data_IF_459071930671
#
_entry.id   IF_459071930671
#
_cell.length_a   1.000
_cell.length_b   1.000
_cell.length_c   1.000
_cell.angle_alpha   90.00
_cell.angle_beta   90.00
_cell.angle_gamma   90.00
#
_symmetry.space_group_name_H-M   'P 1'
#
loop_
_entity.id
_entity.type
_entity.pdbx_description
1 polymer ?
#
# COMPACT_ATOMS: atom_id res chain seq x y z
N UNK A 1 -117.44 152.53 42.60
CA UNK A 1 -118.30 153.01 43.28
C UNK A 1 -118.78 154.49 42.92
N UNK A 2 -119.81 155.25 42.93
CA UNK A 2 -120.63 156.67 42.63
C UNK A 2 -119.89 157.40 43.61
N UNK A 3 -118.92 158.44 43.68
CA UNK A 3 -118.73 159.62 44.23
C UNK A 3 -120.19 160.52 44.26
N UNK A 4 -120.57 160.95 45.41
CA UNK A 4 -121.71 161.77 45.72
C UNK A 4 -121.82 163.58 45.34
N UNK A 5 -120.69 163.53 45.07
CA UNK A 5 -120.47 165.28 45.11
C UNK A 5 -120.03 165.51 44.13
N UNK A 6 -120.14 164.43 43.05
CA UNK A 6 -119.76 164.52 41.39
C UNK A 6 -119.90 163.90 40.26
N UNK A 7 -121.09 163.12 40.66
CA UNK A 7 -121.49 161.93 40.43
C UNK A 7 -120.65 160.78 39.37
N UNK A 8 -119.35 161.10 39.38
CA UNK A 8 -118.63 160.10 39.13
C UNK A 8 -118.06 158.94 39.71
N UNK A 9 -118.00 157.51 38.46
CA UNK A 9 -117.87 156.64 39.23
C UNK A 9 -116.74 155.51 38.51
N UNK A 10 -116.50 155.25 39.86
CA UNK A 10 -114.58 154.22 39.31
C UNK A 10 -114.99 152.75 38.57
N UNK A 11 -114.63 152.93 38.21
CA UNK A 11 -114.39 151.63 37.11
C UNK A 11 -114.04 150.07 37.99
N UNK A 12 -114.69 149.02 37.53
CA UNK A 12 -114.50 148.04 38.65
C UNK A 12 -113.63 147.48 37.54
N UNK A 13 -112.50 146.37 38.90
CA UNK A 13 -111.22 145.86 38.67
C UNK A 13 -111.91 144.12 38.45
N UNK A 14 -111.02 143.54 37.66
CA UNK A 14 -111.16 142.31 37.65
C UNK A 14 -109.93 141.34 37.77
N UNK A 15 -109.38 140.12 38.99
CA UNK A 15 -108.28 139.87 38.80
C UNK A 15 -108.30 138.29 37.86
N UNK A 16 -107.24 138.05 37.24
CA UNK A 16 -107.07 137.09 36.23
C UNK A 16 -105.47 136.40 37.18
N UNK A 17 -105.54 135.15 36.58
CA UNK A 17 -104.38 134.25 37.30
C UNK A 17 -103.33 135.13 36.59
N UNK A 18 -102.99 135.55 35.31
CA UNK A 18 -102.14 136.90 34.26
C UNK A 18 -102.51 137.92 34.44
N UNK A 19 -102.62 138.47 35.98
CA UNK A 19 -102.98 140.22 36.35
C UNK A 19 -103.97 140.68 36.02
N UNK A 20 -104.38 142.04 36.86
CA UNK A 20 -105.28 142.72 36.90
C UNK A 20 -106.23 143.58 35.85
N UNK A 21 -107.45 143.54 35.20
CA UNK A 21 -107.74 143.69 34.16
C UNK A 21 -108.97 145.24 34.79
N UNK A 22 -109.36 146.52 34.32
CA UNK A 22 -110.17 147.34 34.76
C UNK A 22 -110.87 147.40 33.87
N UNK A 23 -111.08 146.26 32.95
CA UNK A 23 -112.41 146.42 31.85
C UNK A 23 -113.10 144.84 31.13
N UNK A 24 -114.33 144.53 31.48
CA UNK A 24 -114.41 143.10 30.80
C UNK A 24 -113.84 142.82 29.62
N UNK A 25 -113.51 143.69 28.49
CA UNK A 25 -112.94 143.45 27.53
C UNK A 25 -111.79 143.28 27.47
N UNK A 26 -110.81 143.38 28.52
CA UNK A 26 -109.27 143.75 28.12
C UNK A 26 -109.30 141.59 29.15
N UNK A 27 -109.97 141.65 30.57
CA UNK A 27 -110.58 140.25 30.77
C UNK A 27 -110.41 139.03 30.27
N UNK A 28 -111.58 139.20 29.06
CA UNK A 28 -112.29 138.04 28.24
C UNK A 28 -110.63 137.83 27.54
N UNK A 29 -110.22 138.89 26.49
CA UNK A 29 -109.14 138.92 25.77
C UNK A 29 -107.94 137.69 26.47
N UNK A 30 -108.06 138.13 27.35
CA UNK A 30 -107.18 137.14 28.47
C UNK A 30 -106.80 136.10 28.96
N UNK A 31 -108.43 135.81 29.10
CA UNK A 31 -108.71 134.04 28.98
C UNK A 31 -109.22 133.88 27.53
N UNK A 32 -109.44 133.86 26.26
CA UNK A 32 -109.17 133.68 25.23
C UNK A 32 -108.30 133.39 24.74
N UNK A 33 -107.27 133.90 24.91
CA UNK A 33 -105.56 134.07 24.47
C UNK A 33 -105.08 132.93 25.48
N UNK A 34 -105.22 132.75 26.97
CA UNK A 34 -104.31 131.95 28.05
C UNK A 34 -105.38 130.34 28.35
N UNK A 35 -106.60 130.13 28.09
CA UNK A 35 -107.12 128.95 28.23
C UNK A 35 -107.01 127.80 27.57
N UNK A 36 -106.81 126.27 27.60
CA UNK A 36 -107.10 125.69 26.64
C UNK A 36 -108.23 125.55 25.95
N UNK A 37 -108.93 125.83 24.64
CA UNK A 37 -109.97 125.82 24.18
C UNK A 37 -110.13 124.97 23.32
N UNK A 38 -111.38 124.64 22.94
CA UNK A 38 -111.94 123.56 22.14
C UNK A 38 -112.03 124.43 20.69
N UNK A 39 -111.60 123.93 20.12
CA UNK A 39 -110.82 124.16 18.78
C UNK A 39 -112.41 123.17 18.02
N UNK A 40 -113.25 123.78 17.28
CA UNK A 40 -114.73 123.50 17.02
C UNK A 40 -114.11 122.95 15.58
N UNK A 41 -112.99 123.69 15.01
CA UNK A 41 -113.02 122.95 13.28
C UNK A 41 -112.06 122.08 13.68
N UNK A 42 -111.32 121.51 14.82
CA UNK A 42 -110.67 120.13 14.90
C UNK A 42 -111.42 119.26 15.95
N UNK A 43 -112.20 119.78 16.27
CA UNK A 43 -112.92 118.65 17.28
C UNK A 43 -112.23 118.45 18.19
N UNK A 44 -111.51 118.79 18.63
CA UNK A 44 -110.77 118.64 20.07
C UNK A 44 -110.03 119.94 20.48
N UNK A 45 -109.69 120.10 22.06
CA UNK A 45 -109.15 120.76 22.95
C UNK A 45 -107.82 120.89 22.66
N UNK A 46 -107.59 122.37 22.06
CA UNK A 46 -106.07 122.74 21.18
C UNK A 46 -105.24 123.21 22.09
N UNK A 47 -104.22 122.77 22.29
CA UNK A 47 -103.00 123.28 23.21
C UNK A 47 -102.47 124.31 22.97
N UNK A 48 -102.45 124.55 21.49
CA UNK A 48 -101.53 125.55 20.75
C UNK A 48 -101.97 127.31 21.46
N UNK A 49 -100.96 128.16 21.66
CA UNK A 49 -101.11 129.61 22.57
C UNK A 49 -100.86 130.43 21.61
N UNK A 50 -101.16 131.63 22.05
CA UNK A 50 -100.92 133.05 20.68
C UNK A 50 -101.63 132.73 19.53
N UNK A 51 -101.91 134.67 19.13
CA UNK A 51 -102.85 134.69 18.28
C UNK A 51 -102.51 135.34 16.94
N UNK A 52 -101.12 135.39 16.82
CA UNK A 52 -100.80 135.44 15.41
C UNK A 52 -99.87 134.30 14.63
N UNK A 53 -99.34 132.77 15.15
CA UNK A 53 -99.31 131.67 15.20
C UNK A 53 -99.06 130.88 15.97
N UNK A 54 -100.16 130.50 16.09
CA UNK A 54 -100.52 128.90 16.92
C UNK A 54 -99.25 128.14 17.19
N UNK A 55 -98.73 127.99 18.23
CA UNK A 55 -97.62 126.91 18.19
C UNK A 55 -98.15 126.05 19.11
N UNK A 56 -97.58 124.78 18.89
CA UNK A 56 -98.25 123.52 20.28
C UNK A 56 -97.67 123.91 21.17
N UNK A 57 -98.40 123.69 22.24
CA UNK A 57 -97.68 123.92 23.41
C UNK A 57 -97.65 122.79 24.07
N UNK A 58 -96.80 122.21 25.42
CA UNK A 58 -96.81 121.43 26.19
C UNK A 58 -97.88 121.47 27.64
N UNK A 59 -98.20 120.20 27.71
CA UNK A 59 -98.98 119.88 28.65
C UNK A 59 -98.38 119.44 29.66
N UNK A 60 -98.06 120.33 30.70
CA UNK A 60 -97.03 119.56 31.99
C UNK A 60 -98.02 119.10 32.70
N UNK A 61 -98.04 118.85 33.87
CA UNK A 61 -98.47 118.09 35.14
C UNK A 61 -99.56 117.36 35.09
N UNK A 62 -99.39 116.57 33.99
CA UNK A 62 -100.47 115.30 33.67
C UNK A 62 -99.83 113.77 34.63
N UNK A 63 -100.58 113.58 36.05
CA UNK A 63 -101.02 112.30 36.20
C UNK A 63 -100.37 111.36 35.66
N UNK A 64 -99.61 110.23 36.21
CA UNK A 64 -99.91 108.98 35.82
C UNK A 64 -101.07 108.63 35.66
N UNK A 65 -101.14 108.49 33.96
CA UNK A 65 -102.35 107.55 33.41
C UNK A 65 -102.52 106.36 34.19
N UNK A 66 -103.88 105.81 33.77
CA UNK A 66 -103.85 104.31 34.24
C UNK A 66 -103.58 103.36 32.68
N UNK A 67 -102.10 103.08 32.71
CA UNK A 67 -101.91 101.77 31.58
C UNK A 67 -102.78 100.62 31.56
N UNK A 68 -103.58 100.57 30.97
CA UNK A 68 -104.82 99.69 30.79
C UNK A 68 -105.23 99.64 29.20
N UNK A 69 -106.09 98.23 29.10
CA UNK A 69 -106.48 98.78 27.22
C UNK A 69 -107.61 99.51 27.27
N UNK A 70 -108.47 99.32 28.70
CA UNK A 70 -109.75 100.62 28.04
C UNK A 70 -109.31 102.14 28.85
N UNK A 71 -108.37 102.65 29.12
CA UNK A 71 -108.19 103.71 29.41
C UNK A 71 -108.23 104.65 28.53
N UNK A 72 -108.59 105.86 28.83
CA UNK A 72 -109.15 107.00 28.23
C UNK A 72 -108.16 108.25 28.52
N UNK A 73 -107.15 107.47 29.55
CA UNK A 73 -106.65 108.68 30.39
C UNK A 73 -105.12 108.78 30.04
N UNK A 74 -105.02 110.75 29.14
CA UNK A 74 -103.72 110.73 28.83
C UNK A 74 -102.25 109.84 30.03
N UNK A 75 -101.69 109.52 28.90
CA UNK A 75 -100.36 109.18 29.11
C UNK A 75 -99.40 110.31 29.37
N UNK A 76 -98.19 110.29 30.44
CA UNK A 76 -96.91 111.28 30.46
C UNK A 76 -96.10 110.85 29.74
N UNK A 77 -94.69 111.70 30.07
CA UNK A 77 -93.23 111.40 28.91
C UNK A 77 -92.67 110.32 30.44
N UNK A 78 -92.86 109.80 31.74
CA UNK A 78 -92.18 109.05 32.42
C UNK A 78 -92.85 107.36 32.56
N UNK A 79 -93.90 107.54 31.88
CA UNK A 79 -94.81 105.92 31.69
C UNK A 79 -94.10 105.39 30.54
N UNK A 80 -93.88 106.51 29.06
CA UNK A 80 -93.72 105.77 28.02
C UNK A 80 -92.14 105.79 28.11
N UNK A 81 -90.96 106.59 28.88
CA UNK A 81 -89.98 106.50 28.92
C UNK A 81 -90.00 105.10 29.54
N UNK A 82 -90.55 104.44 30.58
CA UNK A 82 -90.28 103.16 31.13
C UNK A 82 -90.52 102.09 30.33
N UNK A 83 -91.48 102.29 29.24
CA UNK A 83 -91.40 101.36 28.42
C UNK A 83 -90.07 101.24 27.14
N UNK A 84 -89.70 102.66 26.68
CA UNK A 84 -88.57 102.77 26.15
C UNK A 84 -87.03 102.01 26.27
N UNK A 85 -86.95 102.26 27.61
CA UNK A 85 -85.92 101.81 28.73
C UNK A 85 -85.86 100.14 28.71
N UNK A 86 -86.94 99.36 28.92
CA UNK A 86 -87.53 97.92 28.66
C UNK A 86 -87.05 97.70 27.22
N UNK A 87 -87.81 98.07 26.23
CA UNK A 87 -87.24 98.31 24.76
C UNK A 87 -85.80 98.40 24.36
N UNK A 88 -85.01 99.47 24.67
CA UNK A 88 -83.81 99.60 24.91
C UNK A 88 -82.69 98.35 25.35
N UNK A 89 -83.42 97.93 26.88
CA UNK A 89 -82.91 96.63 27.22
C UNK A 89 -82.95 95.57 26.27
N UNK A 90 -83.87 95.43 26.42
CA UNK A 90 -84.46 94.37 25.17
C UNK A 90 -83.71 94.16 23.74
N UNK A 91 -82.96 95.61 23.04
CA UNK A 91 -82.31 95.77 22.06
C UNK A 91 -81.22 95.24 22.33
N UNK A 92 -80.60 95.83 23.44
CA UNK A 92 -79.18 95.83 23.74
C UNK A 92 -78.66 94.05 23.96
N UNK A 93 -79.54 93.13 24.88
CA UNK A 93 -79.54 91.48 25.12
C UNK A 93 -80.09 91.08 23.67
N UNK A 94 -80.18 91.22 22.67
CA UNK A 94 -80.51 90.95 21.20
C UNK A 94 -79.37 90.67 20.75
N UNK A 95 -78.83 92.20 20.92
CA UNK A 95 -76.80 92.76 20.42
C UNK A 95 -76.25 91.28 21.17
N UNK A 96 -76.28 91.23 22.56
CA UNK A 96 -75.49 90.66 23.08
C UNK A 96 -75.69 89.30 22.34
N UNK A 97 -76.75 88.43 22.50
CA UNK A 97 -77.16 87.21 21.80
C UNK A 97 -76.59 86.80 20.47
N UNK A 98 -76.87 88.21 19.56
CA UNK A 98 -76.16 87.90 18.20
C UNK A 98 -74.69 88.04 18.13
N UNK A 99 -74.17 88.93 19.31
CA UNK A 99 -72.41 88.46 18.62
C UNK A 99 -72.30 86.90 19.74
N UNK A 100 -72.72 86.52 20.48
CA UNK A 100 -72.64 85.12 21.52
C UNK A 100 -72.99 84.51 19.89
N UNK A 101 -74.07 84.14 19.25
CA UNK A 101 -74.22 83.52 18.11
C UNK A 101 -72.72 83.60 17.19
N UNK A 102 -72.48 84.59 16.59
CA UNK A 102 -71.73 84.67 15.87
C UNK A 102 -70.00 83.94 16.51
N UNK A 103 -70.04 84.10 18.02
CA UNK A 103 -69.06 83.82 18.11
C UNK A 103 -68.92 82.17 18.23
N UNK A 104 -69.99 81.84 19.10
CA UNK A 104 -70.31 80.19 18.72
C UNK A 104 -70.15 79.58 17.42
N UNK A 105 -70.81 80.20 16.06
CA UNK A 105 -70.45 79.94 14.98
C UNK A 105 -69.21 80.03 14.10
N UNK A 106 -68.39 80.58 14.91
CA UNK A 106 -66.88 80.56 14.47
C UNK A 106 -65.78 79.58 15.07
N UNK A 107 -66.34 79.14 16.49
CA UNK A 107 -65.53 78.16 16.94
C UNK A 107 -66.30 76.82 16.51
N UNK A 108 -67.12 77.05 15.96
CA UNK A 108 -67.77 75.63 15.42
C UNK A 108 -67.40 74.98 14.54
N UNK A 109 -66.99 76.40 13.22
CA UNK A 109 -66.12 76.77 12.46
C UNK A 109 -64.74 75.78 12.52
N UNK A 110 -63.77 76.64 13.47
CA UNK A 110 -62.72 75.88 13.76
C UNK A 110 -62.85 74.54 14.16
N UNK A 111 -63.91 73.75 15.21
CA UNK A 111 -64.01 72.60 15.66
C UNK A 111 -63.88 71.99 14.82
N UNK A 112 -64.90 72.01 13.24
CA UNK A 112 -64.65 71.30 12.22
C UNK A 112 -63.79 71.74 11.49
N UNK A 113 -63.16 72.38 11.33
CA UNK A 113 -61.66 72.31 10.84
C UNK A 113 -60.36 71.44 11.28
N UNK A 114 -60.19 71.72 12.82
CA UNK A 114 -59.75 70.80 13.63
C UNK A 114 -60.02 69.09 13.25
N UNK A 115 -61.41 68.84 13.85
CA UNK A 115 -61.65 67.35 13.14
C UNK A 115 -61.75 66.93 12.06
N UNK A 116 -61.43 67.73 10.57
CA UNK A 116 -60.79 66.95 9.53
C UNK A 116 -59.62 67.03 9.45
N UNK A 117 -58.42 68.14 10.16
CA UNK A 117 -57.53 67.54 9.93
C UNK A 117 -56.94 66.54 10.83
N UNK A 118 -57.16 66.21 12.03
CA UNK A 118 -57.27 64.84 12.84
C UNK A 118 -57.79 63.90 12.15
N UNK A 119 -58.86 63.74 11.44
CA UNK A 119 -59.24 63.17 10.79
C UNK A 119 -58.26 62.31 9.49
N UNK A 120 -57.72 63.53 8.56
CA UNK A 120 -56.81 63.21 7.52
C UNK A 120 -55.16 62.80 8.18
N UNK A 121 -54.79 63.39 9.65
CA UNK A 121 -53.47 62.83 10.49
C UNK A 121 -53.57 61.44 10.53
N UNK A 122 -54.94 60.56 11.12
CA UNK A 122 -55.35 59.47 11.60
C UNK A 122 -55.10 58.58 10.03
N UNK A 123 -55.94 59.24 9.18
CA UNK A 123 -55.51 58.38 7.98
C UNK A 123 -54.47 58.57 7.19
N UNK A 124 -53.31 59.02 7.25
CA UNK A 124 -51.89 59.22 7.16
C UNK A 124 -51.29 57.79 8.13
N UNK A 125 -51.64 58.19 9.39
CA UNK A 125 -50.81 57.51 9.79
C UNK A 125 -51.07 55.89 9.64
N UNK A 126 -52.90 55.45 9.40
CA UNK A 126 -52.91 54.26 9.05
C UNK A 126 -52.38 53.71 8.19
N UNK A 127 -52.11 54.49 6.74
CA UNK A 127 -51.29 54.34 5.88
C UNK A 127 -49.85 53.75 5.84
N UNK A 128 -49.51 54.46 6.48
CA UNK A 128 -47.87 54.27 6.61
C UNK A 128 -47.43 53.12 8.38
N UNK A 129 -48.14 52.66 9.07
CA UNK A 129 -47.96 52.14 10.34
C UNK A 129 -48.07 50.47 10.25
N UNK A 130 -47.66 49.40 10.78
CA UNK A 130 -47.59 48.48 10.78
C UNK A 130 -48.98 48.01 10.98
N UNK A 131 -50.08 47.02 10.26
CA UNK A 131 -51.19 47.41 10.77
C UNK A 131 -51.33 45.50 11.13
N UNK A 132 -52.14 45.23 11.96
CA UNK A 132 -52.62 43.75 12.26
C UNK A 132 -53.90 43.75 10.93
N UNK A 133 -53.24 42.62 10.27
CA UNK A 133 -53.89 41.85 9.41
C UNK A 133 -54.45 40.86 9.96
N UNK A 134 -55.81 40.73 10.09
CA UNK A 134 -56.92 40.00 10.96
C UNK A 134 -56.86 38.62 9.67
N UNK A 135 -56.84 38.45 8.32
CA UNK A 135 -56.32 36.89 7.64
C UNK A 135 -55.23 36.85 7.58
N UNK A 136 -53.81 37.20 7.62
CA UNK A 136 -52.67 36.71 7.82
C UNK A 136 -52.55 36.23 9.22
N UNK A 137 -53.32 36.97 10.50
CA UNK A 137 -52.64 36.92 11.42
C UNK A 137 -51.59 37.40 12.06
N UNK A 138 -51.16 38.33 11.67
CA UNK A 138 -50.20 39.02 11.86
C UNK A 138 -49.90 40.27 11.41
N UNK A 139 -48.79 41.34 11.86
CA UNK A 139 -48.58 42.64 11.38
C UNK A 139 -48.38 42.46 9.93
N UNK A 140 -48.82 43.21 9.60
CA UNK A 140 -48.46 43.79 7.62
C UNK A 140 -47.45 44.79 7.48
N UNK A 141 -46.29 44.30 6.36
CA UNK A 141 -45.43 45.26 6.13
C UNK A 141 -45.66 45.82 4.85
N UNK A 142 -47.14 45.28 4.46
CA UNK A 142 -46.90 45.93 3.12
C UNK A 142 -47.47 47.75 3.33
N UNK A 143 -47.26 48.01 2.12
CA UNK A 143 -47.33 49.59 1.91
C UNK A 143 -47.87 50.28 0.43
N UNK A 144 -49.00 50.29 0.24
CA UNK A 144 -49.65 50.86 -0.87
C UNK A 144 -50.41 49.42 -1.65
N UNK A 145 -50.27 49.45 -2.91
CA UNK A 145 -51.19 48.05 -3.55
C UNK A 145 -50.59 47.08 -3.72
N UNK A 146 -50.70 46.23 -2.29
CA UNK A 146 -50.35 45.18 -2.34
C UNK A 146 -48.64 44.48 -2.18
N UNK A 147 -47.66 45.22 -2.08
CA UNK A 147 -46.41 45.30 -2.32
C UNK A 147 -46.27 44.83 -0.68
N UNK A 148 -45.60 43.78 -0.33
CA UNK A 148 -44.87 43.51 0.88
C UNK A 148 -43.61 44.54 1.03
N UNK A 149 -42.81 45.39 1.73
CA UNK A 149 -42.11 46.22 1.76
C UNK A 149 -41.06 45.56 3.23
N UNK A 150 -40.11 46.02 2.85
CA UNK A 150 -39.02 45.77 3.85
C UNK A 150 -39.35 46.52 4.87
N UNK A 151 -38.59 45.54 6.44
CA UNK A 151 -38.29 46.24 7.24
C UNK A 151 -36.72 46.52 7.81
N UNK A 152 -36.49 47.99 7.72
CA UNK A 152 -34.92 48.09 7.88
C UNK A 152 -34.70 48.54 9.36
N UNK A 153 -33.79 48.79 9.64
CA UNK A 153 -33.15 49.16 10.94
C UNK A 153 -33.50 48.17 12.15
N UNK A 154 -33.64 46.55 11.65
CA UNK A 154 -33.76 46.19 12.86
C UNK A 154 -32.62 45.81 13.42
N UNK A 155 -32.04 46.07 14.78
CA UNK A 155 -31.66 46.01 15.53
C UNK A 155 -31.10 44.01 15.34
N UNK A 156 -29.73 43.66 15.47
CA UNK A 156 -29.61 42.34 16.02
C UNK A 156 -30.36 41.58 16.86
N UNK A 157 -30.67 40.45 16.39
CA UNK A 157 -31.87 40.15 17.59
C UNK A 157 -30.85 39.16 18.56
N UNK A 158 -31.64 39.01 19.97
CA UNK A 158 -30.52 38.20 20.71
C UNK A 158 -31.05 36.84 20.32
N UNK A 159 -29.80 35.84 19.88
CA UNK A 159 -30.18 34.40 19.27
C UNK A 159 -30.58 33.26 20.55
N UNK A 160 -31.14 33.21 21.32
CA UNK A 160 -31.27 32.65 22.22
C UNK A 160 -32.57 31.57 21.81
N UNK A 161 -32.51 30.69 22.36
CA UNK A 161 -33.85 29.40 21.92
C UNK A 161 -35.19 29.64 22.54
N UNK A 162 -35.56 30.72 23.41
CA UNK A 162 -36.67 31.32 22.89
C UNK A 162 -36.80 32.64 22.85
N UNK A 163 -35.88 33.03 22.16
CA UNK A 163 -36.05 34.41 21.39
C UNK A 163 -37.13 34.65 20.54
N UNK A 164 -37.92 36.32 20.21
CA UNK A 164 -38.77 35.99 19.63
C UNK A 164 -38.68 37.41 18.58
N UNK A 165 -37.32 37.95 18.59
CA UNK A 165 -36.50 38.91 18.41
C UNK A 165 -36.43 38.61 16.22
N UNK A 166 -36.86 39.85 15.69
CA UNK A 166 -37.03 39.14 14.60
C UNK A 166 -35.39 39.31 13.86
N UNK A 167 -34.38 38.36 13.48
CA UNK A 167 -33.25 38.40 12.70
C UNK A 167 -32.93 39.36 11.47
N UNK A 168 -32.08 40.03 11.55
CA UNK A 168 -31.61 41.00 10.40
C UNK A 168 -31.21 39.77 9.73
N UNK A 169 -30.37 41.04 8.59
CA UNK A 169 -29.96 40.17 7.04
C UNK A 169 -27.97 39.75 7.76
N UNK A 170 -27.68 40.57 8.82
CA UNK A 170 -26.12 40.50 9.27
C UNK A 170 -26.10 39.61 9.79
N UNK A 171 -26.93 38.92 10.85
CA UNK A 171 -27.14 37.65 11.40
C UNK A 171 -27.04 36.59 10.25
N UNK A 172 -28.01 36.60 9.72
CA UNK A 172 -28.42 35.60 8.55
C UNK A 172 -26.98 35.42 7.31
N UNK A 173 -26.20 36.26 7.38
CA UNK A 173 -25.05 36.28 6.30
C UNK A 173 -24.11 35.30 7.28
N UNK A 174 -23.55 35.99 8.57
CA UNK A 174 -22.81 35.40 9.31
C UNK A 174 -23.23 33.66 9.23
N UNK A 175 -24.01 33.40 9.54
CA UNK A 175 -24.41 31.88 9.26
C UNK A 175 -24.30 31.04 8.13
N UNK A 176 -24.80 32.21 7.18
CA UNK A 176 -24.57 31.71 5.39
C UNK A 176 -22.84 31.43 5.23
N UNK A 177 -21.92 32.15 6.17
CA UNK A 177 -20.96 32.46 5.29
C UNK A 177 -20.15 31.02 6.38
N UNK A 178 -20.69 30.82 7.49
CA UNK A 178 -20.22 29.34 8.32
C UNK A 178 -20.72 28.05 7.26
N UNK A 179 -21.93 28.13 6.98
CA UNK A 179 -22.14 27.18 5.61
C UNK A 179 -21.76 27.30 4.46
N UNK A 180 -21.30 28.45 3.90
CA UNK A 180 -20.39 28.54 3.03
C UNK A 180 -19.25 27.56 2.83
N UNK A 181 -18.31 28.09 4.49
CA UNK A 181 -17.03 27.23 4.81
C UNK A 181 -17.16 25.94 4.99
N UNK A 182 -18.17 25.34 5.55
CA UNK A 182 -18.66 23.85 5.56
C UNK A 182 -18.91 23.21 4.33
N UNK A 183 -19.51 23.86 3.46
CA UNK A 183 -19.00 23.51 2.15
C UNK A 183 -18.09 23.03 1.55
N UNK A 184 -17.06 24.25 1.54
CA UNK A 184 -16.07 24.25 1.36
C UNK A 184 -14.69 23.44 2.26
N UNK A 185 -15.62 23.32 3.46
CA UNK A 185 -14.48 21.93 3.87
C UNK A 185 -14.79 20.69 3.24
N UNK A 186 -16.32 20.32 3.53
CA UNK A 186 -17.01 19.02 2.83
C UNK A 186 -15.92 18.78 1.61
N UNK A 187 -16.05 19.64 0.39
CA UNK A 187 -15.43 19.60 -0.39
C UNK A 187 -14.07 19.20 -0.78
N UNK A 188 -13.29 19.48 0.17
CA UNK A 188 -11.89 19.14 0.29
C UNK A 188 -11.35 17.76 1.01
N UNK A 189 -12.56 17.82 1.87
CA UNK A 189 -12.57 16.27 2.24
C UNK A 189 -12.79 14.82 1.99
N UNK A 190 -13.89 15.29 0.61
CA UNK A 190 -13.95 14.83 -0.66
C UNK A 190 -12.75 14.16 -1.33
N UNK A 191 -11.99 15.18 -1.77
CA UNK A 191 -10.78 15.40 -2.89
C UNK A 191 -10.27 14.08 -2.24
N UNK A 192 -9.82 14.57 -0.60
CA UNK A 192 -8.87 13.96 0.28
C UNK A 192 -9.28 12.45 0.50
N UNK A 193 -10.39 12.32 0.12
CA UNK A 193 -10.86 10.28 0.41
C UNK A 193 -10.64 9.99 -0.50
N UNK A 194 -10.54 10.75 -1.84
CA UNK A 194 -10.56 10.29 -3.55
C UNK A 194 -8.92 9.73 -3.62
N UNK A 195 -8.19 10.98 -3.05
CA UNK A 195 -6.71 10.63 -3.19
C UNK A 195 -5.90 9.11 -2.36
N UNK A 196 -6.56 9.21 -1.14
CA UNK A 196 -6.13 8.44 0.05
C UNK A 196 -6.40 6.86 -0.96
N UNK A 197 -7.92 6.81 -1.32
CA UNK A 197 -8.01 6.04 -2.19
C UNK A 197 -6.92 5.17 -3.12
N UNK A 198 -6.84 6.61 -4.16
CA UNK A 198 -5.54 6.15 -5.10
C UNK A 198 -4.89 5.57 -4.42
N UNK A 199 -4.29 5.91 -3.43
CA UNK A 199 -2.42 5.62 -2.83
C UNK A 199 -3.58 4.30 -2.27
N UNK A 200 -4.34 3.85 -1.59
CA UNK A 200 -4.21 2.39 -1.12
C UNK A 200 -4.11 1.85 -2.18
N UNK A 201 -5.23 2.10 -3.41
CA UNK A 201 -4.84 1.08 -4.37
C UNK A 201 -3.30 0.40 -5.00
N UNK A 202 -2.85 1.79 -4.92
CA UNK A 202 -1.30 1.80 -5.61
C UNK A 202 -0.82 1.08 -4.78
N UNK A 203 -0.74 1.08 -3.62
CA UNK A 203 -0.31 0.08 -2.27
C UNK A 203 -0.47 -1.34 -2.21
N UNK A 204 -2.02 -1.45 -2.38
CA UNK A 204 -2.31 -2.77 -2.48
C UNK A 204 -1.79 -3.85 -4.09
N UNK A 205 -1.46 -2.80 -4.79
CA UNK A 205 -1.18 -3.63 -6.15
C UNK A 205 1.00 -3.86 -5.58
N UNK A 206 1.75 -2.89 -5.16
CA UNK A 206 2.92 -2.64 -4.79
C UNK A 206 3.19 -4.23 -3.97
N UNK A 207 1.94 -4.16 -2.58
CA UNK A 207 2.32 -5.43 -1.79
C UNK A 207 2.02 -6.67 -2.33
N UNK A 208 1.33 -6.63 -4.03
CA UNK A 208 0.02 -7.95 -4.53
C UNK A 208 1.69 -8.07 -4.86
N UNK A 209 2.36 -7.37 -5.93
CA UNK A 209 3.08 -7.57 -6.82
C UNK A 209 4.70 -8.37 -6.14
N UNK A 210 5.17 -7.29 -5.08
CA UNK A 210 5.64 -8.06 -3.73
C UNK A 210 5.93 -9.01 -3.45
N UNK A 211 4.34 -9.54 -2.99
CA UNK A 211 4.04 -10.96 -2.83
C UNK A 211 4.56 -12.09 -4.15
N UNK A 212 4.10 -12.15 -5.05
CA UNK A 212 4.17 -12.42 -6.47
C UNK A 212 6.00 -12.49 -6.68
N UNK A 213 7.05 -11.57 -6.57
CA UNK A 213 8.18 -11.85 -6.87
C UNK A 213 9.13 -12.18 -6.02
N UNK A 214 8.84 -12.22 -4.65
CA UNK A 214 10.22 -12.33 -3.69
C UNK A 214 10.09 -13.83 -3.30
N UNK A 215 10.98 -14.10 -2.29
CA UNK A 215 11.24 -15.39 -2.07
C UNK A 215 9.92 -15.58 -0.92
N UNK A 216 9.02 -16.54 -1.24
CA UNK A 216 8.26 -17.02 -0.11
C UNK A 216 8.45 -17.91 0.83
N UNK A 217 7.94 -17.94 1.89
CA UNK A 217 8.14 -18.69 2.82
C UNK A 217 7.23 -19.34 2.66
N UNK A 218 7.37 -20.97 2.19
CA UNK A 218 6.23 -21.98 1.97
C UNK A 218 5.82 -22.71 3.64
N UNK A 219 4.87 -22.04 4.21
CA UNK A 219 4.12 -22.74 5.93
C UNK A 219 4.37 -24.31 5.26
N UNK A 220 3.74 -25.00 4.21
CA UNK A 220 3.20 -26.13 4.14
C UNK A 220 4.18 -26.44 3.92
N UNK A 221 5.20 -26.53 3.19
CA UNK A 221 6.37 -27.44 3.19
C UNK A 221 7.61 -26.89 3.94
N UNK A 222 7.49 -25.85 4.90
CA UNK A 222 8.45 -25.32 6.25
C UNK A 222 9.59 -24.70 5.56
N UNK A 223 9.89 -24.31 4.36
CA UNK A 223 11.19 -23.68 3.37
C UNK A 223 10.52 -22.12 2.50
N UNK A 224 11.58 -21.79 2.48
CA UNK A 224 11.60 -20.48 1.38
C UNK A 224 11.43 -21.07 -0.14
N UNK A 225 10.54 -20.58 -0.44
CA UNK A 225 10.31 -21.24 -2.36
C UNK A 225 10.52 -19.64 -3.12
N UNK A 226 11.84 -20.37 -3.95
CA UNK A 226 11.71 -19.57 -5.59
C UNK A 226 11.04 -19.68 -6.40
N UNK A 227 9.58 -20.21 -6.21
CA UNK A 227 8.86 -20.58 -7.37
C UNK A 227 7.83 -19.45 -8.06
N UNK A 228 8.14 -19.32 -9.32
CA UNK A 228 7.42 -17.65 -9.60
C UNK A 228 6.01 -18.59 -10.64
N UNK A 229 4.69 -17.64 -10.63
CA UNK A 229 4.10 -17.96 -11.82
C UNK A 229 3.56 -19.03 -11.33
N UNK A 230 3.06 -20.05 -12.10
CA UNK A 230 2.72 -21.44 -12.08
C UNK A 230 2.87 -22.48 -11.27
N UNK A 231 3.54 -22.19 -9.96
CA UNK A 231 4.57 -22.97 -9.24
C UNK A 231 5.71 -23.31 -9.35
N UNK A 232 6.06 -22.84 -10.57
CA UNK A 232 7.80 -23.47 -11.50
C UNK A 232 8.81 -22.90 -10.85
N UNK A 233 9.77 -23.88 -10.04
CA UNK A 233 10.57 -23.15 -9.05
C UNK A 233 11.42 -22.82 -10.14
N UNK A 234 12.15 -21.35 -9.89
CA UNK A 234 12.81 -20.72 -10.64
C UNK A 234 14.24 -20.72 -10.19
N UNK A 235 14.97 -20.20 -10.73
CA UNK A 235 16.46 -19.84 -10.18
C UNK A 235 16.90 -19.04 -9.52
N UNK A 236 17.76 -19.27 -8.56
CA UNK A 236 18.15 -17.70 -7.81
C UNK A 236 19.43 -17.56 -8.77
N UNK A 237 19.82 -16.27 -9.07
CA UNK A 237 21.02 -15.97 -9.59
C UNK A 237 21.81 -14.61 -9.09
N UNK A 238 22.93 -14.56 -9.13
CA UNK A 238 23.29 -13.21 -8.76
C UNK A 238 24.02 -13.77 -7.30
N UNK A 239 23.60 -14.72 -6.77
CA UNK A 239 24.38 -15.07 -5.43
C UNK A 239 26.09 -14.85 -5.73
N UNK A 240 26.52 -14.30 -4.52
CA UNK A 240 27.82 -13.91 -4.47
C UNK A 240 28.63 -15.73 -3.86
N UNK A 241 29.55 -16.21 -3.89
CA UNK A 241 30.52 -16.75 -3.35
C UNK A 241 29.97 -17.43 -1.73
N UNK A 242 29.83 -18.13 -2.02
CA UNK A 242 29.06 -18.54 -0.35
C UNK A 242 30.54 -18.71 0.66
N UNK A 243 30.73 -18.67 1.97
CA UNK A 243 31.77 -19.23 2.54
C UNK A 243 31.71 -20.79 2.44
N UNK A 244 32.97 -21.42 2.39
CA UNK A 244 33.15 -22.78 2.03
C UNK A 244 33.20 -22.92 3.40
N UNK A 245 33.19 -23.56 5.11
CA UNK A 245 33.09 -24.06 5.85
C UNK A 245 32.47 -25.16 6.51
N UNK A 246 33.13 -26.33 7.47
CA UNK A 246 31.81 -26.87 8.10
C UNK A 246 30.31 -26.31 8.24
N UNK A 247 30.65 -25.08 9.31
CA UNK A 247 29.17 -24.35 9.66
C UNK A 247 29.02 -23.46 9.31
N UNK A 248 29.33 -23.18 7.67
CA UNK A 248 28.50 -22.59 7.11
C UNK A 248 26.59 -22.59 6.76
N UNK A 249 26.25 -21.46 6.52
CA UNK A 249 24.93 -20.90 6.32
C UNK A 249 24.60 -20.22 5.15
N UNK A 250 25.94 -20.10 4.50
CA UNK A 250 25.89 -19.85 2.88
C UNK A 250 25.50 -20.15 1.62
N UNK A 251 24.33 -19.99 1.14
CA UNK A 251 24.22 -20.28 -0.14
C UNK A 251 25.61 -20.55 -0.95
N UNK A 252 25.99 -21.40 -1.86
CA UNK A 252 27.03 -21.56 -2.75
C UNK A 252 26.55 -21.48 -3.77
N UNK A 253 26.93 -20.89 -4.89
CA UNK A 253 26.89 -20.60 -6.23
C UNK A 253 27.38 -21.91 -7.20
N UNK A 254 27.24 -21.79 -8.70
CA UNK A 254 27.42 -22.50 -9.68
C UNK A 254 29.03 -22.38 -9.71
N UNK A 255 29.47 -21.47 -9.70
CA UNK A 255 30.80 -21.50 -9.92
C UNK A 255 32.22 -22.08 -9.04
N UNK A 256 31.10 -21.98 -7.51
CA UNK A 256 32.23 -22.91 -6.65
C UNK A 256 31.83 -24.50 -6.60
N UNK A 257 30.53 -25.11 -7.37
CA UNK A 257 30.80 -26.06 -7.57
C UNK A 257 31.81 -26.95 -9.20
N UNK A 258 31.69 -25.57 -9.93
CA UNK A 258 32.48 -26.32 -10.69
C UNK A 258 33.75 -26.64 -10.31
N UNK A 259 34.19 -25.54 -9.72
CA UNK A 259 35.63 -25.14 -9.12
C UNK A 259 36.14 -26.54 -8.39
N UNK A 260 35.33 -26.48 -7.79
CA UNK A 260 35.71 -28.17 -7.14
C UNK A 260 35.19 -29.61 -7.63
N UNK A 261 34.81 -29.67 -8.49
CA UNK A 261 34.32 -31.01 -9.95
C UNK A 261 35.61 -30.64 -10.40
N UNK A 262 35.90 -29.15 -11.26
CA UNK A 262 37.16 -29.52 -11.95
C UNK A 262 38.61 -29.75 -11.31
N UNK A 263 38.78 -29.54 -9.80
CA UNK A 263 39.69 -29.68 -9.41
C UNK A 263 39.97 -31.44 -8.90
N UNK A 264 38.68 -31.86 -8.31
CA UNK A 264 38.82 -34.00 -8.56
C UNK A 264 38.83 -34.17 -9.83
N UNK A 265 38.62 -33.53 -10.82
CA UNK A 265 39.04 -34.17 -12.28
C UNK A 265 40.67 -33.82 -12.30
N UNK A 266 40.83 -32.59 -11.96
CA UNK A 266 42.39 -32.84 -12.13
C UNK A 266 43.51 -33.44 -11.05
N UNK A 267 42.82 -34.25 -9.99
CA UNK A 267 43.85 -34.69 -9.31
C UNK A 267 43.47 -36.33 -9.71
N UNK A 268 42.12 -36.64 -10.36
CA UNK A 268 42.26 -38.14 -11.17
C UNK A 268 43.17 -38.36 -12.57
N UNK A 269 43.49 -37.10 -13.26
CA UNK A 269 44.16 -37.21 -14.54
C UNK A 269 43.57 -38.11 -15.64
N UNK A 270 44.00 -38.74 -16.26
CA UNK A 270 43.81 -39.89 -17.24
C UNK A 270 42.38 -39.04 -18.14
N UNK A 271 42.34 -37.94 -18.49
CA UNK A 271 41.31 -37.33 -18.91
C UNK A 271 40.04 -37.05 -18.81
N UNK A 272 40.10 -37.33 -17.31
CA UNK A 272 39.25 -36.39 -16.43
C UNK A 272 38.99 -35.22 -16.25
N UNK A 273 37.75 -34.57 -16.81
CA UNK A 273 37.30 -33.32 -16.97
C UNK A 273 35.76 -33.38 -16.55
N UNK A 274 35.74 -31.85 -16.72
CA UNK A 274 34.04 -31.08 -16.26
C UNK A 274 33.71 -30.22 -17.53
N UNK A 275 32.87 -30.36 -18.60
CA UNK A 275 32.25 -29.49 -19.36
C UNK A 275 31.96 -28.33 -19.16
N UNK A 276 31.14 -27.74 -20.29
CA UNK A 276 30.78 -26.24 -20.19
C UNK A 276 29.26 -26.41 -19.02
N UNK A 277 28.32 -27.59 -18.72
CA UNK A 277 27.48 -27.68 -18.23
C UNK A 277 27.54 -28.21 -17.37
N UNK A 278 28.94 -28.26 -16.86
CA UNK A 278 29.34 -29.01 -15.14
C UNK A 278 29.14 -30.15 -15.22
N UNK A 279 29.15 -30.60 -16.37
CA UNK A 279 29.49 -32.42 -16.00
C UNK A 279 30.30 -32.95 -15.89
N UNK A 280 30.60 -33.77 -15.10
CA UNK A 280 31.59 -34.87 -14.74
C UNK A 280 31.99 -35.31 -15.35
N UNK A 281 33.40 -36.23 -16.33
CA UNK A 281 33.27 -37.12 -17.21
C UNK A 281 34.99 -37.65 -16.19
N UNK A 282 34.85 -38.92 -15.70
CA UNK A 282 35.54 -39.85 -15.08
C UNK A 282 37.20 -39.72 -16.22
N UNK A 283 37.73 -40.42 -14.91
CA UNK A 283 39.30 -40.87 -15.73
C UNK A 283 39.17 -42.45 -16.83
N UNK A 284 39.92 -42.01 -17.59
CA UNK A 284 40.24 -43.36 -18.42
C UNK A 284 41.79 -43.44 -18.10
N UNK A 285 42.49 -44.27 -17.37
CA UNK A 285 43.61 -45.42 -16.93
C UNK A 285 43.58 -46.39 -18.38
N UNK A 286 45.05 -46.57 -19.42
CA UNK A 286 45.09 -47.52 -19.95
C UNK A 286 46.34 -48.20 -19.64
N UNK A 287 46.26 -49.48 -19.46
CA UNK A 287 46.84 -50.55 -18.60
C UNK A 287 46.82 -51.68 -19.83
N UNK A 288 48.64 -51.82 -20.51
CA UNK A 288 48.17 -52.71 -21.72
C UNK A 288 47.30 -52.13 -23.06
N UNK A 289 46.22 -52.89 -23.46
CA UNK A 289 45.47 -52.67 -24.32
C UNK A 289 44.09 -52.60 -23.71
N UNK A 290 43.83 -52.30 -22.57
CA UNK A 290 42.59 -52.38 -21.80
C UNK A 290 42.75 -50.86 -21.06
N UNK A 291 41.36 -50.45 -21.34
CA UNK A 291 40.87 -48.75 -20.46
C UNK A 291 40.24 -49.22 -19.50
N UNK A 292 40.92 -48.54 -18.43
CA UNK A 292 40.09 -48.45 -16.78
C UNK A 292 39.07 -47.28 -16.57
N UNK A 293 38.34 -46.88 -15.73
CA UNK A 293 37.22 -45.80 -15.80
C UNK A 293 37.38 -45.18 -13.98
N UNK A 294 38.38 -46.09 -13.22
CA UNK A 294 38.59 -45.46 -12.26
C UNK A 294 40.28 -46.41 -11.57
N UNK A 295 40.14 -45.46 -10.26
CA UNK A 295 41.66 -45.76 -9.80
C UNK A 295 41.67 -47.58 -9.21
N UNK A 296 40.53 -47.71 -8.66
CA UNK A 296 40.41 -49.13 -7.88
C UNK A 296 40.80 -49.97 -9.17
N UNK A 297 40.11 -50.54 -10.28
CA UNK A 297 40.41 -51.39 -11.28
C UNK A 297 41.66 -51.04 -12.06
N UNK A 298 42.33 -49.74 -12.14
CA UNK A 298 43.42 -49.37 -13.24
C UNK A 298 44.75 -50.25 -11.85
N UNK A 299 44.54 -50.03 -10.71
CA UNK A 299 45.57 -50.43 -9.73
C UNK A 299 45.36 -52.26 -9.47
N UNK A 300 44.16 -52.96 -9.65
CA UNK A 300 44.13 -54.11 -9.56
C UNK A 300 45.19 -54.31 -10.93
N UNK A 301 44.64 -53.93 -12.12
CA UNK A 301 44.99 -54.22 -13.42
C UNK A 301 46.75 -54.54 -13.36
N UNK A 302 46.95 -53.21 -12.99
CA UNK A 302 48.86 -53.06 -12.76
C UNK A 302 49.33 -54.03 -11.99
N UNK A 303 48.69 -54.45 -10.51
CA UNK A 303 49.08 -55.46 -9.68
C UNK A 303 48.74 -56.85 -10.54
N UNK A 304 47.57 -56.94 -11.43
CA UNK A 304 47.81 -58.24 -11.95
C UNK A 304 49.19 -58.65 -12.79
N UNK A 305 49.17 -57.51 -14.15
CA UNK A 305 50.32 -57.36 -14.89
C UNK A 305 51.99 -57.65 -14.54
N UNK A 306 52.32 -56.88 -13.37
CA UNK A 306 53.27 -57.46 -12.66
C UNK A 306 53.36 -59.03 -12.03
N UNK A 307 52.07 -59.67 -11.70
CA UNK A 307 51.99 -60.69 -11.47
C UNK A 307 52.90 -61.88 -12.49
N UNK A 308 51.72 -61.70 -13.42
CA UNK A 308 51.85 -62.41 -14.74
C UNK A 308 53.56 -62.60 -15.43
N UNK A 309 54.10 -60.91 -15.14
CA UNK A 309 55.40 -61.34 -15.79
C UNK A 309 56.45 -61.51 -15.16
N UNK A 310 56.13 -61.46 -13.86
CA UNK A 310 57.11 -62.18 -12.63
C UNK A 310 56.79 -63.60 -12.67
N UNK A 311 55.67 -63.84 -13.13
CA UNK A 311 55.58 -65.55 -13.31
C UNK A 311 56.36 -66.62 -13.85
N UNK A 312 56.48 -65.53 -15.56
CA UNK A 312 57.45 -66.26 -16.58
C UNK A 312 59.01 -65.93 -16.44
N UNK A 313 59.83 -65.25 -15.29
CA UNK A 313 60.94 -64.74 -15.94
C UNK A 313 61.49 -66.09 -14.86
N UNK A 314 62.64 -66.08 -15.28
CA UNK A 314 64.08 -67.21 -14.29
C UNK A 314 64.39 -66.24 -12.96
N UNK A 315 63.59 -66.49 -11.72
CA UNK A 315 63.82 -66.02 -10.54
C UNK A 315 64.48 -66.31 -9.52
N UNK A 316 65.25 -65.49 -8.66
CA UNK A 316 65.98 -66.12 -7.41
C UNK A 316 64.96 -66.63 -6.44
N UNK A 317 65.15 -68.03 -5.95
CA UNK A 317 64.91 -68.56 -5.70
C UNK A 317 65.93 -68.15 -4.16
N UNK A 318 65.21 -67.46 -3.19
CA UNK A 318 66.15 -67.05 -1.62
C UNK A 318 65.56 -68.16 -0.99
N UNK A 319 64.94 -69.06 -0.61
CA UNK A 319 64.53 -70.40 0.12
C UNK A 319 65.82 -71.47 -0.33
N UNK A 320 65.86 -71.48 -1.50
CA UNK A 320 66.56 -72.57 -2.23
C UNK A 320 68.13 -71.86 -2.65
N UNK A 321 68.61 -70.60 -2.36
CA UNK A 321 69.95 -69.94 -2.63
C UNK A 321 70.00 -70.43 -4.17
N UNK A 322 69.58 -70.13 -5.18
CA UNK A 322 69.86 -70.36 -6.64
C UNK A 322 68.52 -69.97 -7.49
N UNK A 323 68.70 -69.75 -8.74
CA UNK A 323 67.36 -69.43 -9.70
C UNK A 323 66.96 -70.64 -9.56
N UNK A 324 65.76 -70.61 -10.02
CA UNK A 324 64.94 -71.70 -9.84
C UNK A 324 63.87 -71.44 -11.68
N UNK A 325 64.32 -72.44 -12.72
CA UNK A 325 63.60 -72.71 -13.59
C UNK A 325 62.09 -73.44 -13.66
N UNK A 326 61.29 -73.53 -11.94
CA UNK A 326 60.16 -74.43 -11.89
C UNK A 326 59.21 -73.01 -12.80
N UNK A 327 58.69 -73.35 -13.21
CA UNK A 327 57.33 -72.64 -14.15
C UNK A 327 55.75 -72.95 -14.03
N UNK A 328 54.53 -72.04 -13.91
CA UNK A 328 53.33 -72.40 -13.54
C UNK A 328 52.64 -72.93 -12.18
N UNK A 329 51.61 -72.55 -12.25
CA UNK A 329 50.67 -73.16 -10.88
C UNK A 329 51.35 -74.23 -10.11
N UNK A 330 51.63 -74.86 -10.66
CA UNK A 330 52.16 -75.85 -10.04
C UNK A 330 53.59 -76.53 -9.50
N UNK A 331 53.86 -75.85 -9.36
CA UNK A 331 55.81 -75.22 -9.43
C UNK A 331 57.02 -76.12 -9.84
N UNK A 332 56.48 -76.99 -11.41
CA UNK A 332 57.21 -78.18 -11.83
C UNK A 332 58.35 -77.68 -12.29
N UNK A 333 59.22 -78.25 -12.41
CA UNK A 333 60.29 -78.15 -12.97
C UNK A 333 60.52 -77.96 -14.40
N UNK A 334 60.82 -76.69 -15.21
CA UNK A 334 60.75 -76.59 -16.74
C UNK A 334 62.18 -76.97 -17.33
N UNK A 335 61.97 -77.05 -18.68
CA UNK A 335 63.22 -77.14 -19.87
C UNK A 335 63.45 -75.72 -19.41
N UNK A 336 65.23 -76.07 -19.88
CA UNK A 336 65.76 -74.47 -20.62
C UNK A 336 66.41 -74.78 -21.46
N UNK A 337 66.05 -74.32 -22.33
CA UNK A 337 65.61 -75.06 -23.98
C UNK A 337 66.96 -73.28 -24.76
N UNK A 338 67.13 -73.36 -25.55
CA UNK A 338 68.45 -72.16 -26.54
C UNK A 338 69.36 -71.72 -25.98
N UNK A 339 70.35 -72.75 -25.04
CA UNK A 339 71.59 -72.62 -24.26
C UNK A 339 72.44 -73.24 -25.27
N UNK A 340 73.60 -71.84 -25.53
CA UNK A 340 74.61 -72.41 -26.25
C UNK A 340 75.73 -73.31 -26.25
N UNK A 341 76.13 -73.98 -26.79
CA UNK A 341 77.76 -74.59 -25.86
C UNK A 341 78.04 -74.00 -24.69
N UNK A 342 78.10 -74.67 -23.95
CA UNK A 342 79.17 -73.84 -22.77
C UNK A 342 80.94 -74.26 -23.16
N UNK A 343 81.47 -73.49 -22.56
CA UNK A 343 83.10 -74.01 -22.78
C UNK A 343 83.33 -75.20 -21.66
N UNK A 344 83.98 -76.04 -22.32
CA UNK A 344 84.50 -77.11 -21.53
C UNK A 344 86.10 -76.90 -20.96
N UNK A 345 86.15 -76.73 -19.85
CA UNK A 345 87.42 -76.10 -18.78
C UNK A 345 87.15 -76.74 -17.82
N UNK A 346 87.78 -76.80 -16.79
CA UNK A 346 88.33 -76.93 -15.31
C UNK A 346 87.82 -76.04 -14.40
N UNK A 347 87.56 -74.40 -14.88
CA UNK A 347 87.30 -73.39 -14.21
C UNK A 347 86.08 -72.92 -15.18
N UNK A 348 85.32 -73.36 -15.87
CA UNK A 348 83.85 -73.01 -16.75
C UNK A 348 82.97 -72.96 -15.73
N UNK A 349 81.89 -72.15 -16.14
CA UNK A 349 80.95 -71.66 -15.04
C UNK A 349 79.47 -71.46 -16.44
N UNK A 350 79.50 -72.44 -17.27
CA UNK A 350 78.89 -72.10 -18.32
C UNK A 350 78.09 -73.20 -18.05
N UNK A 351 77.01 -73.12 -18.51
CA UNK A 351 75.98 -74.64 -18.73
C UNK A 351 75.91 -75.12 -19.78
N UNK A 352 76.34 -76.23 -19.81
CA UNK A 352 76.00 -77.07 -20.62
C UNK A 352 75.10 -77.97 -21.26
N UNK A 353 74.58 -77.52 -22.41
CA UNK A 353 73.29 -78.22 -23.29
C UNK A 353 73.34 -80.13 -23.80
N UNK A 354 72.69 -80.21 -24.41
CA UNK A 354 72.39 -81.74 -24.32
C UNK A 354 73.14 -82.35 -25.53
N UNK A 355 73.54 -81.20 -26.56
CA UNK A 355 74.56 -81.51 -27.94
C UNK A 355 75.50 -81.84 -27.27
N UNK A 356 76.53 -81.03 -25.80
CA UNK A 356 77.20 -81.22 -25.44
C UNK A 356 77.63 -82.65 -24.68
N UNK A 357 76.87 -83.23 -24.04
CA UNK A 357 76.65 -84.24 -22.90
C UNK A 357 76.19 -85.75 -24.25
N UNK A 358 75.68 -85.49 -25.19
CA UNK A 358 75.87 -86.44 -26.15
C UNK A 358 76.95 -86.98 -26.97
N UNK A 359 77.85 -85.48 -27.05
CA UNK A 359 78.65 -85.76 -27.58
C UNK A 359 80.05 -86.36 -26.77
N UNK A 360 79.94 -86.36 -25.56
CA UNK A 360 80.99 -87.21 -24.15
C UNK A 360 80.09 -88.75 -24.49
N UNK A 361 79.12 -89.14 -24.59
CA UNK A 361 78.29 -90.09 -24.85
C UNK A 361 78.98 -91.11 -25.91
N UNK A 362 78.74 -89.91 -26.97
CA UNK A 362 78.69 -90.74 -28.41
C UNK A 362 80.40 -90.87 -28.46
N UNK A 363 81.20 -90.57 -27.58
CA UNK A 363 82.72 -90.63 -27.54
C UNK A 363 83.30 -91.56 -26.57
N UNK A 364 82.42 -92.03 -25.82
CA UNK A 364 82.27 -93.10 -24.79
C UNK A 364 81.93 -94.63 -25.22
N UNK A 365 80.62 -94.22 -25.56
CA UNK A 365 80.70 -95.56 -26.52
C UNK A 365 81.59 -95.52 -27.84
N UNK A 366 81.78 -95.36 -28.80
CA UNK A 366 83.05 -95.19 -29.71
C UNK A 366 83.89 -96.06 -29.14
N UNK A 367 84.58 -95.54 -27.88
CA UNK A 367 85.75 -96.49 -27.39
C UNK A 367 85.34 -97.49 -26.66
N UNK A 368 84.63 -97.45 -26.26
CA UNK A 368 83.95 -99.02 -25.67
C UNK A 368 83.91 -100.04 -27.14
N UNK A 369 83.40 -99.89 -28.08
CA UNK A 369 83.50 -100.77 -29.22
C UNK A 369 82.40 -101.45 -29.01
N UNK A 370 81.80 -102.81 -29.34
CA UNK A 370 81.29 -104.26 -29.11
C UNK A 370 79.54 -103.83 -29.53
N UNK A 371 79.68 -102.58 -30.27
CA UNK A 371 77.63 -102.49 -30.51
C UNK A 371 77.57 -102.08 -29.42
N UNK A 372 78.08 -100.65 -28.67
CA UNK A 372 77.69 -99.76 -27.79
C UNK A 372 77.01 -99.07 -28.33
N UNK A 373 75.75 -97.72 -28.09
CA UNK A 373 75.50 -97.25 -28.74
C UNK A 373 74.82 -96.12 -27.43
N UNK A 374 74.52 -94.32 -28.11
CA UNK A 374 73.77 -93.82 -27.24
C UNK A 374 72.13 -93.95 -28.05
N UNK A 375 71.41 -94.23 -27.35
CA UNK A 375 70.15 -94.03 -27.16
C UNK A 375 69.33 -93.16 -27.64
N UNK A 376 68.01 -92.79 -28.10
CA UNK A 376 67.28 -91.50 -27.84
C UNK A 376 67.13 -91.00 -26.85
N UNK A 377 66.74 -92.00 -25.76
CA UNK A 377 66.57 -91.63 -24.78
C UNK A 377 67.85 -90.41 -23.24
N UNK A 378 69.11 -90.77 -24.46
CA UNK A 378 70.39 -90.62 -23.76
C UNK A 378 70.63 -91.65 -23.16
N UNK A 379 70.35 -92.71 -22.73
CA UNK A 379 70.83 -94.05 -22.27
C UNK A 379 71.64 -94.57 -23.01
N UNK A 380 72.71 -95.42 -23.07
CA UNK A 380 74.02 -96.20 -23.06
C UNK A 380 73.65 -97.68 -23.17
N UNK A 381 73.31 -98.28 -24.67
CA UNK A 381 73.17 -99.67 -24.71
C UNK A 381 74.43 -100.30 -24.66
N UNK A 382 74.99 -101.38 -23.61
CA UNK A 382 76.07 -102.03 -23.40
C UNK A 382 76.70 -102.31 -24.40
N UNK A 383 77.85 -102.36 -24.35
CA UNK A 383 78.73 -103.00 -25.34
C UNK A 383 78.29 -104.80 -25.49
N UNK A 384 78.98 -105.58 -26.30
CA UNK A 384 79.09 -106.96 -26.11
C UNK A 384 80.48 -107.85 -26.84
N UNK A 385 81.17 -108.22 -26.09
CA UNK A 385 82.65 -108.54 -26.22
C UNK A 385 82.52 -110.14 -26.28
N UNK A 386 82.29 -111.14 -27.58
CA UNK A 386 82.09 -112.39 -27.23
C UNK A 386 83.60 -112.88 -27.21
N UNK A 387 83.50 -113.32 -25.85
CA UNK A 387 85.07 -114.07 -25.79
C UNK A 387 85.19 -115.68 -25.63
N UNK A 388 85.72 -116.83 -26.07
CA UNK A 388 85.12 -118.49 -26.30
C UNK A 388 83.79 -118.42 -26.19
N UNK A 389 82.89 -117.63 -27.17
CA UNK A 389 81.54 -117.86 -26.96
C UNK A 389 80.52 -117.80 -26.07
N UNK A 390 80.81 -116.60 -25.33
CA UNK A 390 80.35 -116.31 -24.13
C UNK A 390 80.28 -114.74 -24.53
N UNK A 391 79.07 -113.82 -24.43
CA UNK A 391 79.12 -112.57 -24.21
C UNK A 391 78.99 -111.75 -23.10
N UNK A 392 79.85 -110.93 -23.09
CA UNK A 392 80.36 -110.32 -21.72
C UNK A 392 79.94 -108.35 -21.91
N UNK A 393 79.00 -107.69 -21.29
CA UNK A 393 78.31 -106.49 -21.25
C UNK A 393 79.67 -105.39 -21.02
N UNK A 394 81.08 -105.86 -20.60
CA UNK A 394 81.51 -104.83 -19.89
C UNK A 394 83.16 -105.18 -19.87
N UNK A 395 83.71 -104.55 -20.06
CA UNK A 395 85.39 -104.24 -20.38
C UNK A 395 85.81 -105.52 -19.15
N UNK A 396 85.33 -104.70 -18.10
CA UNK A 396 86.37 -105.37 -16.86
C UNK A 396 85.66 -107.37 -16.99
N UNK A 397 85.21 -107.07 -17.52
CA UNK A 397 84.21 -108.98 -17.28
C UNK A 397 84.86 -109.51 -18.57
N UNK A 398 84.88 -108.94 -19.66
CA UNK A 398 85.71 -109.45 -20.86
C UNK A 398 87.01 -109.66 -20.94
N UNK A 399 88.10 -108.88 -19.93
CA UNK A 399 89.38 -108.92 -20.06
C UNK A 399 89.45 -110.19 -18.67
N UNK A 400 88.52 -110.55 -18.20
CA UNK A 400 88.48 -111.53 -16.85
C UNK A 400 88.13 -112.85 -17.75
N UNK A 401 87.74 -112.50 -18.69
CA UNK A 401 87.09 -113.51 -19.09
C UNK A 401 88.29 -114.03 -19.88
N UNK A 402 89.05 -113.31 -20.67
CA UNK A 402 90.47 -113.73 -21.46
C UNK A 402 91.34 -114.10 -20.67
N UNK A 403 91.51 -113.04 -19.18
CA UNK A 403 92.45 -113.67 -18.27
C UNK A 403 92.55 -115.44 -17.67
N UNK A 404 91.18 -115.47 -17.02
CA UNK A 404 90.52 -116.99 -17.16
C UNK A 404 90.81 -117.80 -18.29
N UNK A 405 90.20 -117.80 -20.00
CA UNK A 405 90.69 -118.50 -20.84
C UNK A 405 91.87 -118.49 -21.83
N UNK A 406 93.18 -117.58 -20.79
CA UNK A 406 94.51 -118.07 -21.59
C UNK A 406 94.78 -118.78 -20.12
N UNK A 407 94.11 -118.75 -18.78
CA UNK A 407 94.65 -120.28 -18.12
C UNK A 407 94.19 -121.47 -18.38
N UNK A 408 93.32 -121.48 -19.63
CA UNK A 408 92.91 -122.82 -20.62
C UNK A 408 93.70 -123.04 -21.38
N UNK A 409 94.66 -121.82 -22.03
CA UNK A 409 95.10 -121.97 -23.10
C UNK A 409 97.17 -122.39 -23.32
N UNK A 410 97.35 -123.23 -24.25
CA UNK A 410 98.40 -123.76 -24.49
C UNK A 410 99.65 -122.56 -24.47
N UNK A 411 100.30 -122.12 -23.23
CA UNK A 411 101.02 -120.78 -23.17
C UNK A 411 102.37 -121.32 -23.47
N UNK A 412 102.84 -120.61 -23.97
CA UNK A 412 104.66 -121.16 -24.34
C UNK A 412 105.27 -120.83 -23.12
N UNK A 413 105.97 -121.77 -22.23
CA UNK A 413 106.89 -122.04 -21.17
C UNK A 413 108.30 -121.85 -21.91
N UNK A 414 109.33 -120.51 -21.65
CA UNK A 414 110.67 -120.88 -22.29
C UNK A 414 111.13 -121.62 -21.39
N UNK A 415 111.01 -121.83 -20.33
CA UNK A 415 112.45 -122.85 -19.73
C UNK A 415 111.70 -124.14 -19.14
N UNK A 416 110.50 -125.10 -19.89
CA UNK A 416 110.37 -126.00 -20.29
C UNK A 416 111.10 -126.63 -21.05
N UNK A 417 112.71 -127.00 -20.48
CA UNK A 417 113.52 -128.20 -21.27
C UNK A 417 114.41 -126.69 -22.43
N UNK A 418 115.35 -127.56 -22.93
CA UNK A 418 116.40 -126.82 -23.52
C UNK A 418 116.22 -125.72 -24.89
N UNK A 419 115.01 -125.96 -25.51
CA UNK A 419 114.71 -125.21 -26.50
C UNK A 419 113.34 -124.02 -25.88
N UNK A 420 112.40 -124.39 -24.94
CA UNK A 420 111.14 -124.25 -24.61
C UNK A 420 109.96 -125.14 -24.89
N UNK A 421 109.05 -125.02 -24.60
CA UNK A 421 107.75 -125.90 -25.01
C UNK A 421 105.70 -125.11 -24.95
N UNK A 422 105.24 -125.44 -25.38
CA UNK A 422 104.23 -125.17 -24.97
C UNK A 422 103.76 -125.93 -23.74
N UNK A 423 103.29 -125.78 -22.70
CA UNK A 423 102.82 -125.84 -21.24
C UNK A 423 101.40 -125.91 -21.47
N UNK A 424 101.01 -127.36 -21.11
CA UNK A 424 99.99 -127.60 -20.77
C UNK A 424 99.70 -127.86 -19.46
N UNK A 425 100.47 -127.30 -18.50
CA UNK A 425 100.14 -126.68 -17.00
C UNK A 425 98.99 -125.80 -16.78
N UNK A 426 97.93 -126.32 -16.03
CA UNK A 426 96.45 -125.43 -15.87
C UNK A 426 96.95 -124.84 -14.48
N UNK A 427 96.31 -123.65 -14.30
CA UNK A 427 96.00 -122.68 -13.31
C UNK A 427 97.53 -122.18 -12.72
N UNK A 428 97.61 -121.45 -11.16
CA UNK A 428 98.84 -121.06 -11.34
C UNK A 428 99.54 -122.14 -10.21
N UNK A 429 99.23 -123.29 -10.03
CA UNK A 429 99.91 -124.38 -9.16
C UNK A 429 100.41 -125.49 -10.31
N UNK A 430 100.52 -124.94 -11.48
CA UNK A 430 101.06 -125.33 -12.75
C UNK A 430 100.52 -127.04 -12.61
N UNK A 431 99.45 -127.52 -12.72
CA UNK A 431 99.05 -128.77 -12.69
C UNK A 431 98.91 -129.33 -14.03
N UNK A 432 99.99 -130.20 -14.10
CA UNK A 432 100.11 -131.18 -15.58
C UNK A 432 98.46 -131.65 -16.23
N UNK A 433 98.04 -130.80 -17.30
CA UNK A 433 97.12 -131.27 -17.36
C UNK A 433 97.31 -132.06 -19.09
N UNK A 434 96.34 -132.97 -18.94
CA UNK A 434 95.76 -134.15 -20.10
C UNK A 434 95.49 -133.12 -21.64
N UNK A 435 96.46 -133.43 -22.52
CA UNK A 435 96.28 -132.92 -23.94
C UNK A 435 95.79 -133.62 -24.62
N UNK A 436 94.47 -134.06 -24.91
CA UNK A 436 93.94 -135.65 -25.25
C UNK A 436 93.66 -135.31 -27.16
N UNK A 437 94.56 -134.79 -27.79
CA UNK A 437 94.47 -134.62 -29.30
C UNK A 437 96.03 -133.95 -30.05
N UNK A 438 97.14 -134.40 -29.18
CA UNK A 438 98.64 -134.15 -29.74
C UNK A 438 98.37 -135.59 -30.79
N UNK A 439 98.66 -135.31 -32.07
CA UNK A 439 99.30 -136.30 -32.97
C UNK A 439 100.32 -136.49 -32.68
N UNK A 440 100.63 -137.92 -33.38
CA UNK A 440 102.22 -138.44 -32.80
C UNK A 440 103.15 -137.93 -32.93
N UNK A 441 103.99 -137.36 -32.95
CA UNK A 441 105.09 -136.63 -33.19
C UNK A 441 106.58 -137.91 -33.56
N UNK A 442 106.91 -137.42 -34.67
CA UNK A 442 108.39 -138.13 -35.54
C UNK A 442 109.24 -138.31 -34.43
N UNK A 443 109.90 -138.94 -33.91
CA UNK A 443 111.17 -139.34 -33.19
C UNK A 443 112.45 -139.35 -34.21
N UNK A 444 113.19 -138.67 -34.87
CA UNK A 444 114.37 -138.98 -35.30
C UNK A 444 115.34 -139.00 -34.35
#
# INVERSE_FOLDING_TARGET
AVDVDDGTVTAPTYNLKNGSKNNVGAALAVLDENTLQWDQTKGKYSAAHGTSSPTASVITDVADGTISASSKDAVNGSQLKATNDDVEANTANIATNTSNIATNTASIATNTTNITNLTDSVGDLQADALLWNETKKAFSAAHGQDTTSKITNVKDADLTADSTDAVNGSQLKTTNDAVATNTTNIANNTSNIATNTTNISNLTETVTNLGEDALKWDKDNGVFTAAHGNNTASKITNILDGTVTATSSDAINGSQLYDLSSNIATYFGGNASVNTDGVFTGPTYKIGETNYYNVGDALAAINSSFSTSLGDALLWDATAGKFSAKHGTNGDASVITDVADGEISDSSSDAVNGSQLHGVSSYVVDALGGGAEVNADGTITAPTYTIANADYDNVGDALNAIDTTLDDALLWDADAGENGAFSAAHGKDKTASVITNVANGVIS
#
